data_IF_447932240668
#
_entry.id   IF_447932240668
#
_cell.length_a   1.000
_cell.length_b   1.000
_cell.length_c   1.000
_cell.angle_alpha   90.00
_cell.angle_beta   90.00
_cell.angle_gamma   90.00
#
_symmetry.space_group_name_H-M   'P 1'
#
loop_
_entity.id
_entity.type
_entity.pdbx_description
1 polymer ?
#
# COMPACT_ATOMS: atom_id res chain seq x y z
N UNK A 1 1.30 14.36 9.73
CA UNK A 1 0.93 13.71 8.39
C UNK A 1 0.94 12.37 9.22
N UNK A 2 -0.18 11.25 9.16
CA UNK A 2 -0.25 9.92 9.74
C UNK A 2 0.19 8.78 8.94
N UNK A 3 0.66 8.03 8.59
CA UNK A 3 1.23 6.98 8.07
C UNK A 3 0.29 6.11 6.84
N UNK A 4 -1.16 5.92 7.71
CA UNK A 4 -1.98 5.89 6.36
C UNK A 4 -2.28 6.63 5.47
N UNK A 5 -2.57 8.36 5.68
CA UNK A 5 -2.31 9.79 4.30
C UNK A 5 -1.24 9.58 3.75
N UNK A 6 -0.18 8.64 4.49
CA UNK A 6 1.16 8.53 3.52
C UNK A 6 0.85 7.52 2.21
N UNK A 7 0.88 6.19 3.18
CA UNK A 7 -0.08 4.91 2.14
C UNK A 7 -1.49 5.24 1.13
N UNK A 8 -2.06 6.15 1.27
CA UNK A 8 -3.09 6.64 0.59
C UNK A 8 -2.25 7.25 -1.01
N UNK A 9 -1.66 8.63 -0.88
CA UNK A 9 -0.88 9.18 -1.43
C UNK A 9 -0.26 8.60 -2.23
N UNK A 10 0.58 7.44 -1.78
CA UNK A 10 1.57 7.01 -2.61
C UNK A 10 0.49 5.82 -3.30
N UNK A 11 -0.41 5.59 -2.81
CA UNK A 11 -0.96 4.51 -4.02
C UNK A 11 -2.35 5.38 -4.64
N UNK A 12 -2.43 6.71 -4.76
CA UNK A 12 -3.16 7.09 -5.53
C UNK A 12 -1.91 7.70 -6.61
N UNK A 13 -1.02 8.22 -6.75
CA UNK A 13 0.07 8.62 -7.47
C UNK A 13 0.90 7.54 -8.02
N UNK A 14 1.51 6.67 -6.94
CA UNK A 14 2.32 5.97 -7.71
C UNK A 14 1.84 4.01 -7.62
N UNK A 15 0.32 3.77 -7.00
CA UNK A 15 -0.13 3.07 -7.63
C UNK A 15 -0.31 2.04 -8.43
N UNK A 16 0.06 2.71 -9.55
CA UNK A 16 0.28 1.54 -10.90
C UNK A 16 1.95 1.01 -11.01
N UNK A 17 2.71 1.40 -10.01
CA UNK A 17 4.28 0.59 -10.12
C UNK A 17 4.39 0.20 -8.55
N UNK A 18 3.20 0.27 -7.86
CA UNK A 18 3.36 -0.58 -6.85
C UNK A 18 4.00 -0.27 -5.51
N UNK A 19 4.26 0.95 -5.58
CA UNK A 19 5.29 1.80 -4.75
C UNK A 19 4.95 1.52 -3.06
N UNK A 20 3.39 1.61 -2.58
CA UNK A 20 2.94 1.70 -1.81
C UNK A 20 3.01 0.45 -1.03
N UNK A 21 2.98 -0.75 -1.87
CA UNK A 21 3.08 -2.05 -0.96
C UNK A 21 4.69 -2.41 -0.80
N UNK A 22 5.79 -1.87 -1.24
CA UNK A 22 6.80 -1.47 -0.82
C UNK A 22 6.88 -0.77 0.90
N UNK A 23 6.40 0.44 1.33
CA UNK A 23 6.04 1.34 2.03
C UNK A 23 5.09 0.79 3.60
N UNK A 24 4.27 -0.52 2.97
CA UNK A 24 3.35 -1.38 3.75
C UNK A 24 5.12 -2.39 3.94
N UNK A 25 5.74 -2.29 3.65
CA UNK A 25 6.74 -3.76 3.81
C UNK A 25 6.33 -5.13 3.16
N UNK A 26 5.39 -5.14 2.03
CA UNK A 26 4.65 -5.93 1.28
C UNK A 26 5.79 -5.87 0.07
N UNK A 27 6.99 -6.51 0.41
CA UNK A 27 8.25 -6.66 -0.90
C UNK A 27 7.91 -6.93 -2.25
N UNK A 28 7.25 -8.93 -1.40
CA UNK A 28 6.79 -9.59 -2.54
C UNK A 28 5.23 -9.15 -3.42
N UNK A 29 4.51 -8.67 -3.15
CA UNK A 29 3.21 -7.62 -3.56
C UNK A 29 4.01 -6.46 -4.50
N UNK A 30 5.20 -5.36 -3.98
CA UNK A 30 5.39 -4.82 -4.50
C UNK A 30 6.23 -5.47 -6.06
N UNK A 31 7.15 -5.91 -5.62
CA UNK A 31 7.75 -6.65 -6.75
C UNK A 31 6.65 -7.36 -7.84
N UNK A 32 5.48 -8.14 -7.21
CA UNK A 32 4.72 -8.48 -8.54
C UNK A 32 3.89 -7.61 -9.23
N UNK A 33 3.46 -6.35 -8.70
CA UNK A 33 3.23 -4.95 -8.77
C UNK A 33 4.00 -4.23 -9.70
N UNK A 34 5.22 -4.64 -10.13
CA UNK A 34 6.05 -3.95 -11.02
C UNK A 34 7.00 -4.71 -11.72
N UNK A 35 6.43 -6.35 -11.76
CA UNK A 35 6.25 -6.81 -13.11
C UNK A 35 4.74 -7.24 -13.77
N UNK A 36 3.50 -6.60 -13.16
CA UNK A 36 2.50 -6.26 -14.19
C UNK A 36 1.91 -4.68 -14.45
N UNK A 37 3.41 -4.24 -14.20
CA UNK A 37 2.62 -2.51 -14.41
C UNK A 37 1.92 -2.25 -15.59
N UNK A 38 2.57 -2.82 -16.76
CA UNK A 38 2.47 -2.59 -18.09
C UNK A 38 0.93 -3.08 -18.31
N UNK A 39 0.16 -4.15 -17.61
CA UNK A 39 -0.72 -4.30 -17.60
C UNK A 39 -2.03 -3.63 -17.11
N UNK A 40 -1.63 -2.20 -16.62
CA UNK A 40 -2.82 -1.86 -15.73
C UNK A 40 -3.53 -2.25 -15.00
N UNK A 41 -3.07 -3.33 -14.50
CA UNK A 41 -3.80 -4.61 -13.21
C UNK A 41 -3.52 -3.90 -11.97
N UNK A 42 -2.01 -3.70 -11.83
CA UNK A 42 -1.75 -3.05 -10.55
C UNK A 42 -2.71 -1.72 -10.41
N UNK A 43 -2.76 -0.65 -11.46
CA UNK A 43 -3.51 0.86 -10.73
C UNK A 43 -4.96 0.15 -10.22
N UNK A 44 -5.44 -0.77 -11.01
CA UNK A 44 -6.89 -0.73 -10.45
C UNK A 44 -6.97 -1.97 -8.93
N UNK A 45 -5.94 -2.31 -8.61
CA UNK A 45 -5.62 -2.83 -7.11
C UNK A 45 -5.10 -2.12 -6.52
N UNK A 46 -4.23 -1.43 -6.72
CA UNK A 46 -4.08 0.11 -6.00
C UNK A 46 -5.47 1.17 -5.75
N UNK A 47 -6.00 1.50 -6.59
CA UNK A 47 -7.96 1.97 -6.06
C UNK A 47 -8.31 1.35 -5.01
N UNK A 48 -8.34 -0.01 -5.46
CA UNK A 48 -8.68 -0.57 -4.24
C UNK A 48 -8.30 -0.47 -3.13
N UNK A 49 -7.13 -0.59 -2.97
CA UNK A 49 -6.36 -0.54 -1.78
C UNK A 49 -6.05 1.32 -1.51
N UNK A 50 -6.55 1.94 -1.74
CA UNK A 50 -7.02 3.42 -1.86
C UNK A 50 -8.18 3.62 -1.25
N UNK A 51 -8.96 3.39 -1.45
CA UNK A 51 -10.44 2.99 -1.09
C UNK A 51 -10.77 2.45 0.46
N UNK A 52 -9.95 1.14 0.68
CA UNK A 52 -9.90 0.42 1.78
C UNK A 52 -9.29 1.25 3.15
N UNK A 53 -7.79 1.80 2.46
CA UNK A 53 -7.40 2.79 3.56
C UNK A 53 -8.17 4.02 4.07
N UNK A 54 -8.83 4.33 3.26
CA UNK A 54 -9.64 6.06 3.10
C UNK A 54 -10.83 5.24 4.44
N UNK A 55 -11.65 4.58 3.51
CA UNK A 55 -12.64 3.32 5.01
C UNK A 55 -11.58 3.22 6.50
N UNK A 56 -10.61 2.71 6.48
CA UNK A 56 -10.18 1.96 7.82
C UNK A 56 -9.55 3.07 8.53
N UNK A 57 -9.52 2.71 10.17
CA UNK A 57 -9.19 3.87 10.61
C UNK A 57 -8.02 3.62 10.46
N UNK A 58 -6.76 4.96 11.49
CA UNK A 58 -5.33 4.72 11.43
C UNK A 58 -4.78 3.72 12.51
N UNK A 59 -5.90 3.36 13.56
CA UNK A 59 -5.53 2.53 14.41
C UNK A 59 -5.23 1.20 14.30
N UNK A 60 -6.57 0.98 13.27
CA UNK A 60 -6.25 -0.23 12.50
C UNK A 60 -5.67 -0.69 11.12
N UNK A 61 -5.21 0.60 10.54
CA UNK A 61 -4.08 0.65 9.56
C UNK A 61 -3.02 0.06 10.39
N UNK A 62 -2.48 0.78 11.29
CA UNK A 62 -1.06 0.52 12.41
C UNK A 62 -1.06 -0.84 13.10
N UNK A 63 -2.19 -1.51 13.49
CA UNK A 63 -2.12 -2.49 13.63
C UNK A 63 -1.94 -3.65 12.91
N UNK A 64 -2.77 -3.73 11.21
CA UNK A 64 -2.74 -4.22 9.71
C UNK A 64 -1.07 -4.41 9.41
N UNK A 65 -0.43 -3.26 9.89
CA UNK A 65 1.02 -2.54 9.04
C UNK A 65 1.74 -2.24 9.48
N UNK A 66 2.49 -2.68 11.00
CA UNK A 66 2.93 -2.24 12.02
C UNK A 66 4.35 -1.66 11.32
N UNK A 67 5.01 -0.53 11.37
CA UNK A 67 6.11 -0.09 11.36
C UNK A 67 7.40 -0.92 11.55
N UNK A 68 7.29 -1.72 12.85
CA UNK A 68 8.30 -2.51 13.30
C UNK A 68 7.43 -3.67 13.97
N UNK A 69 8.27 -4.77 13.51
CA UNK A 69 7.31 -6.29 13.77
C UNK A 69 8.46 -6.22 15.58
N UNK A 70 7.33 -6.49 16.34
CA UNK A 70 7.75 -7.00 17.34
C UNK A 70 9.07 -8.35 17.76
N UNK A 71 10.36 -7.93 17.76
CA UNK A 71 11.16 -9.08 17.96
C UNK A 71 10.40 -9.74 18.96
N UNK A 72 10.38 -11.21 19.11
CA UNK A 72 9.88 -12.18 19.78
C UNK A 72 11.12 -12.38 20.34
#
# INVERSE_FOLDING_TARGET
MSRRTKAILLALFLGGIGIHKFYLNKVGQGVLFLLFFWTLIPALIALIDVIRFAIMSNEDFDKAYPAYAPVK
#
